data_IF_368351455806
#
_entry.id   IF_368351455806
#
_cell.length_a   1.000
_cell.length_b   1.000
_cell.length_c   1.000
_cell.angle_alpha   90.00
_cell.angle_beta   90.00
_cell.angle_gamma   90.00
#
_symmetry.space_group_name_H-M   'P 1'
#
loop_
_entity.id
_entity.type
_entity.pdbx_description
1 polymer ?
#
# COMPACT_ATOMS: atom_id res chain seq x y z
N UNK A 1 9.66 1.70 9.30
CA UNK A 1 9.70 2.85 7.06
C UNK A 1 8.21 3.74 7.91
N UNK A 2 8.42 4.63 7.59
CA UNK A 2 6.83 5.82 7.51
C UNK A 2 6.77 5.73 6.12
N UNK A 3 7.11 5.89 4.60
CA UNK A 3 6.94 5.62 3.36
C UNK A 3 5.75 4.30 2.79
N UNK A 4 6.24 3.32 3.12
CA UNK A 4 5.61 2.37 3.63
C UNK A 4 4.18 2.21 4.00
N UNK A 5 4.14 2.50 5.27
CA UNK A 5 2.86 2.81 5.92
C UNK A 5 1.96 3.95 5.29
N UNK A 6 2.17 4.80 4.98
CA UNK A 6 1.56 6.04 4.55
C UNK A 6 1.14 5.60 2.94
N UNK A 7 2.31 4.55 2.03
CA UNK A 7 1.72 4.59 0.68
C UNK A 7 0.57 3.38 0.79
N UNK A 8 0.44 2.35 1.31
CA UNK A 8 -0.69 1.35 1.74
C UNK A 8 -1.92 1.98 2.62
N UNK A 9 -1.92 3.00 3.39
CA UNK A 9 -3.05 3.75 4.06
C UNK A 9 -3.48 4.58 2.91
N UNK A 10 -2.79 5.08 2.00
CA UNK A 10 -3.46 5.76 1.35
C UNK A 10 -4.11 5.36 -0.31
N UNK A 11 -4.26 4.18 -0.18
CA UNK A 11 -4.20 3.57 -1.37
C UNK A 11 -5.86 2.34 -1.10
N UNK A 12 -5.83 2.06 0.31
CA UNK A 12 -6.98 1.20 0.97
C UNK A 12 -8.19 1.04 -0.13
N UNK A 13 -8.69 0.61 -0.20
CA UNK A 13 -10.19 -0.10 -0.79
C UNK A 13 -11.05 0.44 -0.38
N UNK A 14 -11.86 1.39 -0.50
CA UNK A 14 -13.22 1.64 0.21
C UNK A 14 -13.85 0.68 0.53
N UNK A 15 -14.01 -0.07 1.77
CA UNK A 15 -15.38 -1.13 2.58
C UNK A 15 -16.04 -0.66 3.85
N UNK A 16 -15.62 0.47 4.06
CA UNK A 16 -16.47 1.27 4.91
C UNK A 16 -17.25 2.18 4.98
N UNK A 17 -18.04 2.79 5.93
CA UNK A 17 -18.59 4.30 5.87
C UNK A 17 -17.93 4.57 6.60
N UNK A 18 -18.13 6.28 6.44
CA UNK A 18 -17.51 7.68 6.83
C UNK A 18 -17.31 7.39 8.46
N UNK A 19 -18.30 6.79 9.22
CA UNK A 19 -18.38 6.73 10.41
C UNK A 19 -18.04 5.81 11.08
N UNK A 20 -17.21 5.04 10.32
CA UNK A 20 -16.39 3.18 10.68
C UNK A 20 -15.07 3.76 11.00
N UNK A 21 -14.44 3.11 11.29
CA UNK A 21 -12.75 2.65 11.12
C UNK A 21 -12.85 1.81 10.05
N UNK A 22 -11.60 2.65 8.74
CA UNK A 22 -11.30 1.58 7.67
C UNK A 22 -10.61 0.40 8.24
N UNK A 23 -9.98 0.36 9.21
CA UNK A 23 -9.48 -1.40 9.43
C UNK A 23 -10.89 -2.06 9.41
N UNK A 24 -12.15 -1.90 9.45
CA UNK A 24 -13.05 -2.91 9.75
C UNK A 24 -13.40 -3.44 8.20
N UNK A 25 -12.85 -2.63 6.99
CA UNK A 25 -12.67 -2.88 5.95
C UNK A 25 -12.00 -4.02 5.77
N UNK A 26 -11.09 -4.47 6.55
CA UNK A 26 -10.09 -5.58 6.63
C UNK A 26 -10.52 -6.72 7.25
N UNK A 27 -10.74 -8.17 6.64
CA UNK A 27 -11.05 -9.22 7.23
C UNK A 27 -9.87 -9.74 7.50
N UNK A 28 -9.26 -10.88 9.01
CA UNK A 28 -8.57 -11.60 8.64
C UNK A 28 -8.54 -12.81 8.09
N UNK A 29 -7.70 -13.19 7.42
CA UNK A 29 -7.88 -14.58 6.17
C UNK A 29 -8.63 -14.02 4.94
N UNK A 30 -8.83 -12.74 4.70
CA UNK A 30 -9.59 -12.72 3.47
C UNK A 30 -8.45 -12.92 2.12
N UNK A 31 -8.97 -13.07 1.26
CA UNK A 31 -8.17 -13.68 -0.15
C UNK A 31 -7.50 -12.95 -0.65
N UNK A 32 -8.22 -11.50 -0.71
CA UNK A 32 -8.19 -10.11 -1.58
C UNK A 32 -7.49 -8.86 -0.83
N UNK A 33 -6.29 -8.53 -1.56
CA UNK A 33 -5.50 -7.56 -1.16
C UNK A 33 -6.48 -6.55 -0.74
N UNK A 34 -6.06 -5.59 0.51
CA UNK A 34 -6.81 -4.44 0.97
C UNK A 34 -7.05 -3.37 0.54
N UNK A 35 -5.14 -2.97 -0.15
CA UNK A 35 -5.50 -2.28 -0.71
C UNK A 35 -4.86 -2.26 -2.30
N UNK A 36 -4.76 -1.03 -3.55
CA UNK A 36 -4.84 -0.80 -4.77
C UNK A 36 -3.13 -0.71 -4.46
N UNK A 37 -2.62 -1.56 -4.95
CA UNK A 37 -0.86 -1.39 -5.00
C UNK A 37 -0.37 -0.20 -6.71
N UNK A 38 -1.86 -0.79 -7.18
CA UNK A 38 -1.21 0.15 -8.52
C UNK A 38 -1.25 1.76 -8.40
N UNK A 39 -2.39 2.31 -7.32
CA UNK A 39 -2.74 3.40 -7.46
C UNK A 39 -1.38 3.82 -6.30
N UNK A 40 -1.19 3.15 -5.42
CA UNK A 40 -0.03 3.36 -4.54
C UNK A 40 1.02 3.53 -5.39
N UNK A 41 1.50 3.18 -6.53
CA UNK A 41 3.05 2.91 -6.89
C UNK A 41 2.29 4.09 -8.28
N UNK A 42 1.35 4.39 -9.27
CA UNK A 42 1.29 5.75 -9.32
C UNK A 42 1.25 7.26 -9.10
N UNK A 43 0.93 6.88 -7.74
CA UNK A 43 1.05 8.00 -6.61
C UNK A 43 2.26 8.34 -6.70
N UNK A 44 3.31 7.59 -6.15
CA UNK A 44 4.78 7.76 -5.66
C UNK A 44 5.71 7.93 -6.73
N UNK A 45 5.42 6.78 -8.27
CA UNK A 45 6.13 7.15 -9.44
C UNK A 45 5.67 9.05 -9.73
N UNK A 46 4.67 9.18 -9.55
CA UNK A 46 4.35 11.08 -9.93
C UNK A 46 5.35 11.41 -8.82
N UNK A 47 5.56 10.90 -7.66
CA UNK A 47 5.83 12.02 -6.16
C UNK A 47 7.18 12.20 -6.76
N UNK A 48 8.40 11.40 -6.89
CA UNK A 48 9.54 10.99 -7.39
C UNK A 48 10.03 10.94 -9.16
N UNK A 49 10.20 9.25 -9.21
CA UNK A 49 9.80 9.28 -10.73
C UNK A 49 9.20 8.00 -11.05
N UNK A 50 8.89 7.92 -11.99
CA UNK A 50 8.26 6.26 -12.18
C UNK A 50 8.63 4.96 -12.01
N UNK A 51 9.94 4.97 -12.52
CA UNK A 51 11.03 3.91 -12.28
C UNK A 51 11.61 3.65 -10.44
N UNK A 52 11.47 4.71 -9.62
CA UNK A 52 12.29 4.41 -8.62
C UNK A 52 11.17 3.93 -7.54
N UNK A 53 9.73 3.47 -8.37
CA UNK A 53 8.58 3.30 -7.93
C UNK A 53 8.15 1.78 -7.83
N UNK A 54 7.90 0.86 -6.65
CA UNK A 54 7.92 -0.79 -7.41
C UNK A 54 6.02 -0.77 -7.19
N UNK A 55 6.03 -1.26 -8.46
CA UNK A 55 4.53 -2.38 -9.01
C UNK A 55 4.37 -3.80 -8.67
N UNK A 56 5.84 -4.50 -7.95
CA UNK A 56 5.36 -5.93 -7.52
C UNK A 56 6.01 -5.45 -6.10
N UNK A 57 4.48 -6.60 -5.02
CA UNK A 57 4.22 -6.16 -3.60
C UNK A 57 5.45 -6.97 -2.94
N UNK A 58 6.35 -8.36 -3.86
CA UNK A 58 7.21 -9.36 -3.27
C UNK A 58 8.58 -8.28 -3.47
N UNK A 59 9.20 -7.47 -4.37
CA UNK A 59 9.78 -6.51 -4.51
C UNK A 59 10.15 -6.24 -3.78
N UNK A 60 9.30 -5.33 -2.88
CA UNK A 60 8.96 -3.98 -2.11
C UNK A 60 9.46 -4.26 -1.08
N UNK A 61 8.49 -5.95 -0.48
CA UNK A 61 9.22 -6.11 0.93
C UNK A 61 10.30 -6.90 1.09
N UNK A 62 10.78 -7.52 0.16
CA UNK A 62 12.48 -8.14 -0.17
C UNK A 62 13.13 -6.65 0.38
N UNK A 63 12.83 -5.65 -0.37
CA UNK A 63 13.43 -4.61 -0.04
C UNK A 63 13.89 -4.04 1.12
N UNK A 64 12.34 -4.14 1.69
CA UNK A 64 12.08 -3.19 3.17
C UNK A 64 12.74 -4.66 3.93
N UNK A 65 13.07 -5.86 3.67
CA UNK A 65 13.83 -6.64 4.35
C UNK A 65 15.26 -6.54 4.53
N UNK A 66 15.45 -6.21 3.15
CA UNK A 66 16.76 -6.00 3.27
C UNK A 66 17.37 -4.78 3.52
N UNK A 67 16.93 -3.80 3.37
CA UNK A 67 17.25 -2.23 3.51
C UNK A 67 16.36 -1.81 5.20
N UNK A 68 16.68 -1.84 6.04
CA UNK A 68 15.49 -1.39 7.45
C UNK A 68 15.46 0.00 7.30
N UNK A 69 14.24 0.25 7.21
CA UNK A 69 13.59 1.83 6.74
C UNK A 69 13.57 2.26 8.39
#
# INVERSE_FOLDING_TARGET
>A
SAMHGSLVTSSLIRETTENESANEGYRFGQEEETYNIVAAHGYFGRLIFQYASFNNSRSLHFFLAAWPV
#
